data_IF_826584000035
#
_entry.id   IF_826584000035
#
_cell.length_a   1.000
_cell.length_b   1.000
_cell.length_c   1.000
_cell.angle_alpha   90.00
_cell.angle_beta   90.00
_cell.angle_gamma   90.00
#
_symmetry.space_group_name_H-M   'P 1'
#
loop_
_entity.id
_entity.type
_entity.pdbx_description
1 polymer ?
#
# COMPACT_ATOMS: atom_id res chain seq x y z
N UNK A 1 -10.21 -21.26 -23.59
CA UNK A 1 -11.48 -21.57 -23.07
C UNK A 1 -11.48 -20.50 -22.24
N UNK A 2 -12.09 -19.82 -22.06
CA UNK A 2 -12.20 -18.75 -21.12
C UNK A 2 -13.03 -19.47 -19.88
N UNK A 3 -12.27 -19.61 -18.94
CA UNK A 3 -12.66 -20.12 -17.47
C UNK A 3 -14.06 -19.20 -16.93
N UNK A 4 -14.77 -19.87 -16.96
CA UNK A 4 -16.24 -19.23 -16.10
C UNK A 4 -16.17 -19.08 -14.93
N UNK A 5 -15.44 -17.71 -14.23
CA UNK A 5 -15.39 -17.39 -12.80
C UNK A 5 -17.18 -17.34 -12.77
N UNK A 6 -17.19 -18.18 -11.74
CA UNK A 6 -18.31 -18.33 -11.05
C UNK A 6 -19.27 -17.40 -10.18
N UNK A 7 -19.15 -15.81 -10.44
CA UNK A 7 -19.42 -14.86 -10.00
C UNK A 7 -21.69 -14.85 -9.86
N UNK A 8 -22.00 -15.91 -8.84
CA UNK A 8 -23.23 -15.64 -8.50
C UNK A 8 -23.97 -14.92 -7.32
N UNK A 9 -23.47 -13.71 -7.81
CA UNK A 9 -24.19 -12.60 -7.10
C UNK A 9 -25.11 -11.85 -7.59
N UNK A 10 -26.09 -12.18 -7.47
CA UNK A 10 -27.23 -11.14 -8.03
C UNK A 10 -26.61 -9.45 -7.96
N UNK A 11 -27.09 -9.20 -9.28
CA UNK A 11 -26.38 -7.71 -9.38
C UNK A 11 -27.44 -6.56 -8.06
N UNK A 12 -27.20 -5.51 -7.76
CA UNK A 12 -27.78 -4.96 -7.26
C UNK A 12 -29.35 -4.64 -8.07
N UNK A 13 -29.49 -4.26 -9.50
CA UNK A 13 -30.48 -4.27 -10.34
C UNK A 13 -31.68 -5.24 -10.10
N UNK A 14 -31.22 -6.74 -10.30
CA UNK A 14 -32.14 -7.16 -10.20
C UNK A 14 -32.87 -7.52 -8.85
N UNK A 15 -32.31 -7.50 -7.99
CA UNK A 15 -32.97 -7.19 -6.31
C UNK A 15 -33.59 -6.02 -6.06
N UNK A 16 -33.09 -4.75 -7.09
CA UNK A 16 -34.20 -3.36 -6.83
C UNK A 16 -35.30 -3.98 -8.21
N UNK A 17 -34.99 -4.23 -8.82
CA UNK A 17 -36.31 -4.97 -10.00
C UNK A 17 -37.41 -5.25 -9.17
N UNK A 18 -37.32 -6.13 -8.36
CA UNK A 18 -38.79 -6.86 -7.65
C UNK A 18 -38.72 -5.80 -6.76
N UNK A 19 -38.27 -4.51 -5.86
CA UNK A 19 -38.50 -4.01 -4.89
C UNK A 19 -39.41 -2.78 -5.30
N UNK A 20 -38.88 -2.33 -6.42
CA UNK A 20 -39.88 -1.31 -7.19
C UNK A 20 -41.18 -1.84 -7.74
N UNK A 21 -41.11 -2.74 -8.16
CA UNK A 21 -42.48 -3.53 -7.81
C UNK A 21 -43.23 -3.47 -7.02
N UNK A 22 -42.68 -3.78 -5.97
CA UNK A 22 -43.73 -3.88 -4.10
C UNK A 22 -43.97 -2.53 -3.88
N UNK A 23 -42.89 -1.94 -3.83
CA UNK A 23 -42.89 -0.52 -2.98
C UNK A 23 -42.96 0.77 -3.88
N UNK A 24 -43.53 0.74 -5.04
CA UNK A 24 -43.63 1.71 -5.92
C UNK A 24 -44.03 3.41 -5.58
N UNK A 25 -45.06 3.28 -4.28
CA UNK A 25 -45.32 4.97 -4.05
C UNK A 25 -44.73 5.21 -3.18
N UNK A 26 -43.76 4.35 -2.54
CA UNK A 26 -42.94 4.74 -1.64
C UNK A 26 -41.77 5.23 -1.81
N UNK A 27 -41.24 4.43 -3.16
CA UNK A 27 -39.84 4.81 -3.49
C UNK A 27 -40.18 6.34 -4.60
N UNK A 28 -40.87 6.57 -4.94
CA UNK A 28 -41.16 7.52 -5.57
C UNK A 28 -41.69 8.39 -4.81
N UNK A 29 -42.37 8.61 -3.68
CA UNK A 29 -42.20 9.68 -2.33
C UNK A 29 -40.79 9.74 -2.08
N UNK A 30 -39.91 9.13 -2.12
CA UNK A 30 -38.60 9.38 -1.63
C UNK A 30 -37.71 10.33 -2.79
N UNK A 31 -37.86 9.64 -3.60
CA UNK A 31 -36.79 10.35 -5.22
C UNK A 31 -37.51 11.65 -5.25
N UNK A 32 -39.08 11.96 -5.27
CA UNK A 32 -39.31 12.89 -6.01
C UNK A 32 -39.18 14.29 -4.55
N UNK A 33 -38.69 13.71 -3.48
CA UNK A 33 -38.38 14.69 -2.30
C UNK A 33 -36.85 15.13 -2.72
N UNK A 34 -36.08 13.96 -2.81
CA UNK A 34 -34.64 14.04 -3.10
C UNK A 34 -34.31 15.06 -4.64
N UNK A 35 -35.07 14.55 -5.99
CA UNK A 35 -35.37 15.61 -6.76
C UNK A 35 -35.56 16.97 -6.25
N UNK A 36 -36.58 17.17 -5.23
CA UNK A 36 -37.08 18.06 -4.79
C UNK A 36 -36.10 19.43 -4.33
N UNK A 37 -34.88 18.79 -3.78
CA UNK A 37 -33.72 19.68 -3.57
C UNK A 37 -33.29 20.03 -4.43
N UNK A 38 -33.31 20.18 -5.56
CA UNK A 38 -32.76 20.54 -6.81
C UNK A 38 -31.45 19.62 -7.47
N UNK A 39 -31.16 20.32 -8.56
CA UNK A 39 -30.02 19.83 -9.01
C UNK A 39 -28.98 20.20 -8.42
N UNK A 40 -27.87 19.27 -8.05
CA UNK A 40 -27.21 19.03 -7.28
C UNK A 40 -26.44 17.43 -6.75
N UNK A 41 -25.33 17.32 -5.61
CA UNK A 41 -24.73 16.21 -4.90
C UNK A 41 -26.07 16.36 -3.28
N UNK A 42 -26.07 15.48 -3.12
CA UNK A 42 -25.93 14.95 -1.55
C UNK A 42 -25.34 13.54 -1.01
N UNK A 43 -25.06 14.34 0.06
CA UNK A 43 -24.53 12.84 0.83
C UNK A 43 -25.20 12.56 1.36
N UNK A 44 -24.64 11.34 1.70
CA UNK A 44 -25.18 9.85 2.49
C UNK A 44 -26.08 9.98 4.00
N UNK A 45 -25.40 11.62 4.47
CA UNK A 45 -26.37 12.04 5.70
C UNK A 45 -27.53 12.85 5.26
N UNK A 46 -27.68 13.52 4.21
CA UNK A 46 -28.81 14.12 3.53
C UNK A 46 -29.26 13.33 2.90
N UNK A 47 -29.17 12.30 2.14
CA UNK A 47 -30.24 10.91 1.50
C UNK A 47 -30.40 10.45 2.51
N UNK A 48 -29.72 9.79 4.07
CA UNK A 48 -30.83 9.55 5.00
C UNK A 48 -31.82 10.73 5.75
N UNK A 49 -31.18 11.69 6.35
CA UNK A 49 -32.21 13.17 6.60
C UNK A 49 -33.75 12.98 5.59
N UNK A 50 -33.63 12.78 4.48
CA UNK A 50 -34.87 12.49 3.42
C UNK A 50 -35.43 11.52 3.65
N UNK A 51 -34.78 10.06 3.77
CA UNK A 51 -35.73 9.12 4.26
C UNK A 51 -36.33 9.17 5.79
N UNK A 52 -36.07 9.61 6.43
CA UNK A 52 -36.46 10.12 7.91
C UNK A 52 -37.08 11.29 7.73
N UNK A 53 -37.22 12.08 6.42
CA UNK A 53 -37.97 12.85 6.63
C UNK A 53 -39.64 12.22 5.92
N UNK A 54 -39.79 10.92 5.93
CA UNK A 54 -40.91 10.52 5.23
C UNK A 54 -41.99 9.80 6.17
N UNK A 55 -43.43 10.14 5.86
CA UNK A 55 -44.37 9.44 6.75
C UNK A 55 -44.09 8.32 7.16
N UNK A 56 -44.35 7.78 8.70
CA UNK A 56 -43.82 6.72 9.07
C UNK A 56 -44.34 5.48 8.86
N UNK A 57 -45.66 5.92 7.89
CA UNK A 57 -46.32 4.47 7.61
C UNK A 57 -45.19 4.57 6.03
N UNK A 58 -44.87 5.16 5.12
CA UNK A 58 -44.00 4.67 3.85
C UNK A 58 -42.75 4.34 4.54
N UNK A 59 -41.90 5.08 5.87
CA UNK A 59 -41.08 4.44 6.38
C UNK A 59 -40.60 3.53 7.23
N UNK A 60 -41.74 2.73 7.48
CA UNK A 60 -41.84 1.29 8.01
C UNK A 60 -41.57 0.36 6.99
N UNK A 61 -42.62 0.85 5.79
CA UNK A 61 -42.92 -0.26 4.26
C UNK A 61 -41.47 -0.15 3.66
N UNK A 62 -40.45 0.70 3.49
CA UNK A 62 -39.32 0.93 3.05
C UNK A 62 -38.07 0.47 4.03
N UNK A 63 -38.51 0.31 5.45
CA UNK A 63 -37.31 -0.17 6.36
C UNK A 63 -36.57 -1.58 6.63
N UNK A 64 -37.80 -2.20 5.85
CA UNK A 64 -37.16 -3.53 5.73
C UNK A 64 -37.66 -4.20 4.49
N UNK A 65 -35.88 -4.41 3.80
CA UNK A 65 -36.04 -4.87 2.22
C UNK A 65 -34.71 -4.76 1.62
N UNK A 66 -34.56 -4.98 0.63
CA UNK A 66 -33.33 -4.65 -0.19
C UNK A 66 -33.21 -3.30 -0.39
N UNK A 67 -34.12 -2.51 -0.93
CA UNK A 67 -33.93 -0.74 -0.76
C UNK A 67 -33.19 -0.37 0.87
N UNK A 68 -34.03 -0.77 2.05
CA UNK A 68 -33.58 0.08 2.96
C UNK A 68 -32.05 -0.22 3.31
N UNK A 69 -31.19 -1.74 2.56
CA UNK A 69 -29.90 -1.73 2.55
C UNK A 69 -28.69 -0.98 1.46
N UNK A 70 -29.66 -0.78 0.38
CA UNK A 70 -29.35 -0.45 -0.84
C UNK A 70 -29.37 1.30 -0.57
N UNK A 71 -30.44 1.63 0.13
CA UNK A 71 -30.32 3.00 0.56
C UNK A 71 -29.43 3.65 2.36
N UNK A 72 -28.95 2.59 2.87
CA UNK A 72 -27.60 2.93 3.48
C UNK A 72 -26.82 2.43 3.46
N UNK A 73 -26.20 1.88 2.28
CA UNK A 73 -25.15 1.45 1.33
C UNK A 73 -24.83 2.40 0.67
N UNK A 74 -26.06 3.91 -0.04
CA UNK A 74 -25.39 4.41 -0.87
C UNK A 74 -24.81 5.96 -0.08
N UNK A 75 -23.21 6.16 -0.55
CA UNK A 75 -22.44 7.35 0.15
C UNK A 75 -23.01 8.42 -0.98
N UNK A 76 -23.20 8.53 -1.95
CA UNK A 76 -23.93 10.03 -2.20
C UNK A 76 -25.07 9.32 -3.60
N UNK A 77 -25.62 10.78 -3.21
CA UNK A 77 -26.52 11.02 -4.85
C UNK A 77 -26.40 12.36 -5.63
N UNK A 78 -26.49 11.74 -6.92
CA UNK A 78 -26.65 12.86 -7.67
C UNK A 78 -28.19 13.34 -8.74
N UNK A 79 -28.52 14.82 -8.46
CA UNK A 79 -29.81 14.89 -8.75
C UNK A 79 -29.14 15.64 -9.93
N UNK A 80 -29.76 14.94 -11.35
CA UNK A 80 -29.78 15.57 -12.27
C UNK A 80 -31.50 15.14 -13.10
N UNK A 81 -32.56 15.80 -13.16
CA UNK A 81 -33.69 15.76 -13.23
C UNK A 81 -33.77 15.36 -14.58
N UNK A 82 -34.41 14.21 -15.20
CA UNK A 82 -35.42 13.37 -14.18
C UNK A 82 -34.80 12.10 -13.58
N UNK A 83 -33.53 12.65 -13.75
CA UNK A 83 -32.68 11.37 -13.30
C UNK A 83 -31.92 11.65 -12.00
N UNK A 84 -32.29 10.53 -10.70
CA UNK A 84 -31.07 10.54 -10.13
C UNK A 84 -30.19 8.92 -9.66
N UNK A 85 -28.56 9.58 -9.75
CA UNK A 85 -27.65 8.52 -9.84
C UNK A 85 -27.31 8.25 -8.47
N UNK A 86 -26.91 7.10 -8.02
CA UNK A 86 -26.56 6.32 -6.76
C UNK A 86 -24.93 6.07 -6.47
N UNK A 87 -24.33 6.25 -5.91
CA UNK A 87 -23.09 5.25 -5.71
C UNK A 87 -23.56 4.92 -4.41
N UNK A 88 -23.57 3.30 -4.78
CA UNK A 88 -24.17 2.35 -3.68
C UNK A 88 -22.36 1.70 -3.28
N UNK A 89 -22.24 1.46 -1.74
CA UNK A 89 -21.53 0.94 -1.49
C UNK A 89 -21.49 -0.20 -0.52
N UNK A 90 -21.96 -1.44 -0.97
CA UNK A 90 -22.56 -2.63 -0.31
C UNK A 90 -21.63 -3.16 0.97
N UNK A 91 -20.26 -3.01 0.45
CA UNK A 91 -19.16 -3.98 1.87
C UNK A 91 -17.77 -2.28 1.37
N UNK A 92 -16.89 -2.62 1.94
CA UNK A 92 -15.46 -2.14 2.12
C UNK A 92 -14.93 -2.66 0.71
N UNK A 93 -14.59 -1.56 -0.52
CA UNK A 93 -14.20 -2.19 -1.74
C UNK A 93 -14.52 -2.52 -2.79
N UNK A 94 -16.21 -2.37 -2.66
CA UNK A 94 -17.42 -3.14 -3.89
C UNK A 94 -18.22 -1.99 -3.59
N UNK A 95 -17.90 -1.10 -5.02
CA UNK A 95 -19.04 -0.35 -5.37
C UNK A 95 -20.25 -0.18 -6.92
N UNK A 96 -21.44 -0.15 -6.54
CA UNK A 96 -22.68 -0.43 -7.63
C UNK A 96 -22.88 0.78 -7.79
N UNK A 97 -23.06 1.15 -9.11
CA UNK A 97 -23.67 1.97 -9.51
C UNK A 97 -25.09 1.97 -10.31
N UNK A 98 -25.83 3.02 -10.03
CA UNK A 98 -27.22 2.64 -10.75
C UNK A 98 -27.77 4.16 -10.77
N UNK A 99 -28.56 4.72 -11.59
CA UNK A 99 -29.87 5.66 -12.32
C UNK A 99 -30.52 5.15 -11.80
N UNK A 100 -31.41 5.93 -11.31
CA UNK A 100 -32.86 5.80 -11.17
C UNK A 100 -33.79 6.90 -11.72
N UNK A 101 -34.39 6.94 -12.76
CA UNK A 101 -35.70 7.88 -13.49
C UNK A 101 -37.00 7.91 -12.58
N UNK A 102 -37.33 9.30 -11.45
CA UNK A 102 -38.04 9.52 -10.49
C UNK A 102 -39.51 9.47 -11.29
N UNK A 103 -39.60 9.32 -12.69
CA UNK A 103 -41.24 9.60 -13.34
C UNK A 103 -41.55 7.90 -13.72
N UNK A 104 -40.28 7.37 -14.25
CA UNK A 104 -40.88 6.05 -14.70
C UNK A 104 -40.32 5.05 -14.32
N UNK A 105 -39.61 5.25 -13.17
CA UNK A 105 -39.10 4.15 -11.93
C UNK A 105 -38.82 3.05 -12.83
N UNK A 106 -37.52 3.56 -13.52
CA UNK A 106 -36.81 2.51 -14.52
C UNK A 106 -35.21 2.88 -13.51
N UNK A 107 -34.67 1.54 -13.14
CA UNK A 107 -33.09 1.19 -12.60
C UNK A 107 -32.48 1.08 -13.72
N UNK A 108 -31.18 1.52 -13.83
CA UNK A 108 -30.02 1.25 -14.67
C UNK A 108 -28.81 1.14 -14.23
N UNK A 109 -27.99 -0.23 -14.40
CA UNK A 109 -27.00 -0.27 -13.86
C UNK A 109 -25.74 1.08 -15.03
N UNK A 110 -25.08 1.16 -14.15
CA UNK A 110 -23.82 2.33 -14.67
C UNK A 110 -22.40 1.69 -14.47
N UNK A 111 -21.57 1.80 -15.10
CA UNK A 111 -20.38 2.01 -15.24
C UNK A 111 -19.40 2.83 -14.68
N UNK A 112 -18.56 2.66 -14.23
CA UNK A 112 -17.75 3.61 -13.45
C UNK A 112 -17.80 5.07 -14.13
N UNK A 113 -17.37 5.02 -15.58
CA UNK A 113 -17.34 5.85 -16.90
C UNK A 113 -18.64 6.69 -16.64
N UNK A 114 -19.89 6.25 -17.07
CA UNK A 114 -21.07 6.56 -16.94
C UNK A 114 -21.32 7.32 -15.64
N UNK A 115 -21.06 7.08 -14.66
CA UNK A 115 -21.78 7.65 -13.55
C UNK A 115 -20.78 9.15 -13.20
N UNK A 116 -19.01 8.49 -13.50
CA UNK A 116 -18.53 9.68 -13.27
C UNK A 116 -18.80 11.04 -14.04
N UNK A 117 -19.51 10.91 -15.80
CA UNK A 117 -20.05 11.28 -16.89
C UNK A 117 -21.23 12.19 -15.96
N UNK A 118 -22.21 11.84 -15.23
CA UNK A 118 -22.82 11.87 -14.96
C UNK A 118 -22.50 13.32 -13.75
N UNK A 119 -21.35 12.81 -13.25
CA UNK A 119 -20.94 13.89 -12.58
C UNK A 119 -20.68 15.45 -13.15
N UNK A 120 -19.62 15.06 -14.32
CA UNK A 120 -19.28 15.75 -15.40
C UNK A 120 -21.03 16.79 -15.42
N UNK A 121 -21.73 16.56 -15.84
CA UNK A 121 -22.77 17.15 -16.66
C UNK A 121 -23.10 18.15 -15.60
N UNK A 122 -23.19 17.99 -14.06
CA UNK A 122 -23.64 18.79 -13.26
C UNK A 122 -22.77 20.12 -13.40
N UNK A 123 -21.88 19.63 -13.12
CA UNK A 123 -20.85 21.02 -13.10
C UNK A 123 -20.79 21.93 -14.49
N UNK A 124 -20.55 21.08 -15.75
CA UNK A 124 -20.09 21.64 -17.00
C UNK A 124 -21.60 21.54 -17.91
N UNK A 125 -22.17 20.50 -17.71
CA UNK A 125 -23.50 20.50 -18.62
C UNK A 125 -23.44 19.59 -19.31
N UNK A 126 -23.68 19.83 -20.81
CA UNK A 126 -23.44 18.71 -21.54
C UNK A 126 -22.41 18.90 -22.60
N UNK A 127 -21.63 19.83 -22.24
CA UNK A 127 -20.69 19.90 -22.97
C UNK A 127 -19.31 19.04 -22.73
N UNK A 128 -19.25 18.22 -23.25
CA UNK A 128 -18.15 16.96 -23.56
C UNK A 128 -17.38 16.79 -24.43
N UNK A 129 -16.12 16.70 -25.18
CA UNK A 129 -15.47 16.77 -26.02
C UNK A 129 -15.14 15.18 -26.39
N UNK A 130 -15.40 14.28 -27.15
CA UNK A 130 -15.36 13.01 -27.41
C UNK A 130 -14.34 12.36 -26.95
N UNK A 131 -12.68 13.42 -26.13
CA UNK A 131 -12.19 12.39 -25.90
C UNK A 131 -11.36 12.82 -25.08
N UNK A 132 -12.18 12.99 -23.60
CA UNK A 132 -11.53 13.07 -22.40
C UNK A 132 -10.69 12.25 -21.36
N UNK A 133 -9.82 12.64 -21.19
CA UNK A 133 -8.60 11.85 -20.77
C UNK A 133 -8.92 10.77 -19.51
N UNK A 134 -9.30 9.59 -20.23
CA UNK A 134 -9.62 8.46 -18.96
C UNK A 134 -8.46 7.56 -18.53
N UNK A 135 -8.27 7.79 -17.31
CA UNK A 135 -6.78 7.22 -16.53
C UNK A 135 -7.56 5.74 -15.63
N UNK A 136 -6.90 4.82 -16.49
CA UNK A 136 -7.35 3.27 -16.05
C UNK A 136 -5.84 2.59 -15.82
N UNK A 137 -6.26 1.99 -14.46
CA UNK A 137 -4.91 1.78 -13.59
C UNK A 137 -5.06 -0.23 -13.65
N UNK A 138 -6.45 -0.62 -14.02
CA UNK A 138 -6.75 -1.98 -13.78
C UNK A 138 -6.26 -3.06 -14.96
N UNK A 139 -6.08 -2.58 -16.13
CA UNK A 139 -4.97 -3.70 -17.07
C UNK A 139 -3.45 -3.56 -16.77
N UNK A 140 -3.16 -2.54 -16.13
CA UNK A 140 -1.47 -2.42 -15.72
C UNK A 140 -1.08 -3.12 -14.74
N UNK A 141 -2.50 -3.86 -13.44
CA UNK A 141 -2.40 -4.46 -12.52
C UNK A 141 -3.02 -5.75 -12.55
N UNK A 142 -2.81 -6.24 -13.69
CA UNK A 142 -3.94 -7.77 -14.43
C UNK A 142 -3.00 -9.09 -14.01
N UNK A 143 -1.40 -8.39 -14.13
CA UNK A 143 -0.32 -9.50 -13.36
C UNK A 143 -0.67 -9.92 -12.08
N UNK A 144 -0.98 -9.00 -10.97
CA UNK A 144 -0.99 -8.96 -9.70
C UNK A 144 -2.47 -9.73 -9.03
N UNK A 145 -2.51 -11.29 -8.71
CA UNK A 145 -3.60 -11.36 -8.36
C UNK A 145 -4.32 -10.41 -7.08
N UNK A 146 -5.75 -10.75 -7.27
CA UNK A 146 -6.18 -9.47 -5.95
C UNK A 146 -7.27 -10.21 -5.28
N UNK A 147 -7.22 -10.10 -3.69
CA UNK A 147 -7.83 -10.52 -2.76
C UNK A 147 -9.24 -9.88 -2.77
N UNK A 148 -10.06 -10.93 -2.66
CA UNK A 148 -11.77 -10.36 -2.81
C UNK A 148 -12.07 -10.11 -1.01
N UNK A 149 -11.40 -10.73 -0.06
CA UNK A 149 -11.71 -11.11 0.95
C UNK A 149 -11.14 -9.76 1.94
N UNK A 150 -12.39 -9.01 2.92
CA UNK A 150 -11.88 -7.75 3.36
C UNK A 150 -10.96 -8.16 4.36
N UNK A 151 -10.45 -8.64 5.04
CA UNK A 151 -9.44 -9.18 5.78
C UNK A 151 -7.88 -8.87 5.41
N UNK A 152 -8.03 -8.76 3.78
CA UNK A 152 -6.89 -8.24 3.25
C UNK A 152 -6.35 -7.13 3.17
N UNK A 153 -7.31 -6.51 3.44
CA UNK A 153 -7.10 -4.68 2.84
C UNK A 153 -6.54 -4.11 4.12
N UNK A 154 -5.14 -4.19 4.04
CA UNK A 154 -4.27 -3.29 4.58
C UNK A 154 -3.24 -4.92 5.00
N UNK A 155 -3.45 -5.63 4.37
CA UNK A 155 -2.66 -6.65 5.05
C UNK A 155 -2.15 -7.23 3.63
N UNK A 156 -1.46 -6.65 2.22
CA UNK A 156 -1.42 -7.39 1.59
C UNK A 156 -0.03 -8.20 1.56
N UNK A 157 1.05 -7.54 2.39
CA UNK A 157 2.34 -9.17 1.93
C UNK A 157 2.11 -10.10 2.92
N UNK A 158 0.77 -10.28 3.66
CA UNK A 158 0.36 -11.72 3.81
C UNK A 158 -0.26 -12.49 3.06
N UNK A 159 -0.82 -12.10 1.86
CA UNK A 159 -1.42 -12.27 0.96
C UNK A 159 -0.59 -12.52 -0.47
N UNK A 160 0.69 -11.40 -0.46
CA UNK A 160 1.92 -12.00 -1.44
C UNK A 160 2.36 -12.56 -1.04
N UNK A 161 3.08 -13.06 -0.18
CA UNK A 161 3.31 -14.28 0.68
C UNK A 161 3.08 -15.68 0.20
N UNK A 162 1.22 -15.68 0.75
CA UNK A 162 0.81 -16.81 0.16
C UNK A 162 0.55 -17.33 -1.27
N UNK A 163 0.86 -16.21 -2.16
CA UNK A 163 0.33 -16.14 -3.54
C UNK A 163 1.95 -16.54 -3.99
N UNK A 164 3.52 -15.56 -3.69
CA UNK A 164 4.93 -16.26 -3.71
C UNK A 164 5.08 -17.80 -3.05
N UNK A 165 4.46 -18.29 -1.66
CA UNK A 165 5.21 -19.72 -1.48
C UNK A 165 4.15 -20.86 -2.62
N UNK A 166 2.82 -19.91 -2.80
CA UNK A 166 2.41 -20.98 -3.68
C UNK A 166 3.01 -21.73 -5.19
N UNK A 167 3.40 -20.17 -5.90
CA UNK A 167 4.07 -19.96 -7.03
C UNK A 167 5.66 -20.91 -6.86
N UNK A 168 6.55 -20.74 -5.93
CA UNK A 168 7.54 -21.17 -5.85
C UNK A 168 7.35 -22.76 -5.71
N UNK A 169 6.33 -23.33 -5.04
CA UNK A 169 6.35 -25.17 -4.39
C UNK A 169 5.68 -25.28 -6.27
N UNK A 170 4.88 -25.02 -6.88
CA UNK A 170 4.74 -25.53 -8.13
C UNK A 170 5.66 -26.02 -9.21
N UNK A 171 6.26 -24.45 -9.07
CA UNK A 171 7.63 -24.67 -10.55
C UNK A 171 9.11 -24.20 -9.63
N UNK A 172 9.65 -25.62 -9.86
CA UNK A 172 11.10 -25.02 -9.52
C UNK A 172 12.16 -23.83 -10.10
N UNK A 173 11.88 -23.70 -11.32
CA UNK A 173 12.51 -22.44 -12.01
C UNK A 173 11.95 -21.15 -11.30
N UNK A 174 11.01 -21.29 -10.60
CA UNK A 174 10.78 -19.50 -9.92
C UNK A 174 11.82 -19.89 -8.57
N UNK A 175 12.52 -20.59 -8.38
CA UNK A 175 13.54 -20.22 -7.42
C UNK A 175 14.84 -19.50 -8.07
N UNK A 176 14.36 -19.60 -9.31
CA UNK A 176 16.19 -19.15 -9.78
C UNK A 176 16.04 -17.75 -10.10
N UNK A 177 15.42 -16.91 -9.84
CA UNK A 177 15.37 -15.44 -9.36
C UNK A 177 15.58 -15.14 -7.78
N UNK A 178 15.54 -16.19 -6.78
CA UNK A 178 15.92 -15.90 -5.54
C UNK A 178 17.36 -16.29 -5.28
N UNK A 179 17.70 -17.46 -6.14
CA UNK A 179 19.38 -17.54 -6.15
C UNK A 179 19.90 -16.80 -6.90
N UNK A 180 19.75 -15.63 -8.25
CA UNK A 180 20.35 -14.89 -8.51
C UNK A 180 20.05 -13.81 -7.52
N UNK A 181 18.86 -13.58 -6.74
CA UNK A 181 19.06 -11.99 -6.00
C UNK A 181 19.73 -12.14 -4.78
N UNK A 182 20.52 -13.63 -4.79
CA UNK A 182 21.40 -13.58 -3.13
C UNK A 182 22.44 -13.73 -4.10
N UNK A 183 22.88 -14.20 -4.80
CA UNK A 183 24.47 -13.91 -5.52
C UNK A 183 24.26 -12.48 -5.66
N UNK A 184 23.61 -11.41 -6.02
CA UNK A 184 24.01 -10.36 -6.40
C UNK A 184 23.97 -9.61 -5.93
N UNK A 185 23.77 -9.81 -4.55
CA UNK A 185 23.36 -8.91 -3.72
C UNK A 185 25.00 -8.29 -2.90
N UNK A 186 25.25 -7.41 -2.89
CA UNK A 186 26.44 -6.38 -2.33
C UNK A 186 26.19 -5.46 -2.08
N UNK A 187 26.82 -5.10 -0.72
CA UNK A 187 26.99 -3.77 -0.21
C UNK A 187 28.69 -2.87 -0.49
N UNK A 188 28.57 -1.68 -0.84
CA UNK A 188 30.12 -0.97 -0.87
C UNK A 188 30.65 -2.00 -1.32
N UNK A 189 30.79 -2.77 -2.58
CA UNK A 189 31.67 -3.84 -2.99
C UNK A 189 32.27 -5.05 -2.37
N UNK A 190 31.41 -5.16 -1.40
CA UNK A 190 31.54 -6.56 -0.53
C UNK A 190 30.05 -7.39 -1.20
N UNK A 191 30.35 -8.46 -1.65
CA UNK A 191 29.88 -9.40 -1.94
C UNK A 191 28.78 -10.27 -0.32
N UNK A 192 27.61 -10.47 -0.30
CA UNK A 192 27.02 -11.19 0.58
C UNK A 192 26.44 -12.35 0.36
N UNK A 193 25.45 -12.82 1.36
CA UNK A 193 25.06 -14.61 1.24
C UNK A 193 25.74 -15.47 0.22
N UNK A 194 25.84 -15.25 -1.11
CA UNK A 194 26.37 -15.88 -2.13
C UNK A 194 27.57 -15.21 -3.07
N UNK A 195 28.76 -16.19 -3.20
CA UNK A 195 29.49 -15.99 -4.35
C UNK A 195 29.18 -16.77 -5.24
N UNK A 196 30.21 -16.09 -6.10
CA UNK A 196 30.01 -16.74 -7.69
C UNK A 196 30.33 -18.73 -8.01
N UNK A 197 30.45 -18.94 -6.76
CA UNK A 197 30.74 -20.75 -6.97
C UNK A 197 29.53 -21.28 -6.79
N UNK A 198 28.75 -20.32 -6.35
CA UNK A 198 27.53 -21.20 -6.87
C UNK A 198 26.29 -20.70 -7.90
N UNK A 199 26.26 -21.62 -8.82
CA UNK A 199 25.59 -21.56 -10.16
C UNK A 199 24.04 -21.66 -10.50
N UNK A 200 24.11 -22.79 -9.52
CA UNK A 200 22.30 -23.19 -9.94
C UNK A 200 22.05 -23.83 -8.58
N UNK A 201 20.67 -24.27 -8.52
CA UNK A 201 19.80 -24.36 -7.21
C UNK A 201 20.66 -25.81 -7.00
N UNK A 202 20.80 -26.97 -8.20
CA UNK A 202 21.48 -27.51 -7.20
C UNK A 202 22.94 -27.88 -6.47
N UNK A 203 23.49 -26.95 -6.86
CA UNK A 203 24.87 -26.44 -6.14
C UNK A 203 24.35 -25.62 -4.60
N UNK A 204 23.73 -24.78 -4.99
CA UNK A 204 23.16 -24.64 -4.05
C UNK A 204 22.62 -25.10 -2.74
N UNK A 205 21.41 -26.06 -2.95
CA UNK A 205 21.31 -27.22 -1.90
C UNK A 205 22.09 -27.76 -1.60
N UNK A 206 23.29 -28.31 -2.21
CA UNK A 206 24.45 -29.23 -1.86
C UNK A 206 25.30 -28.67 -1.16
N UNK A 207 25.64 -27.61 -1.04
CA UNK A 207 26.28 -26.05 -0.41
C UNK A 207 25.78 -26.10 0.89
N UNK A 208 24.15 -25.76 0.92
CA UNK A 208 23.69 -25.41 2.51
C UNK A 208 23.47 -26.70 3.35
N UNK A 209 23.30 -27.79 2.92
CA UNK A 209 23.88 -29.29 3.38
C UNK A 209 24.99 -29.64 3.89
N UNK A 210 25.91 -29.35 3.44
CA UNK A 210 27.22 -29.24 4.10
C UNK A 210 27.63 -28.24 4.85
N UNK A 211 27.08 -27.25 4.79
CA UNK A 211 27.24 -25.78 5.00
C UNK A 211 26.21 -26.21 7.11
N UNK A 212 24.80 -27.18 7.01
CA UNK A 212 24.34 -27.35 8.18
C UNK A 212 24.85 -28.32 8.65
N UNK A 213 25.41 -29.57 8.14
CA UNK A 213 25.93 -30.61 8.65
C UNK A 213 27.38 -30.14 9.23
N UNK A 214 28.12 -29.39 8.72
CA UNK A 214 29.42 -28.75 9.76
C UNK A 214 28.82 -27.62 10.51
N UNK A 215 28.00 -26.93 10.52
CA UNK A 215 27.70 -25.77 11.56
C UNK A 215 27.12 -26.86 12.90
N UNK A 216 26.44 -28.19 12.94
CA UNK A 216 25.89 -29.02 13.64
C UNK A 216 27.11 -29.57 15.07
N UNK A 217 28.21 -29.14 14.16
CA UNK A 217 29.36 -30.01 14.66
C UNK A 217 30.11 -28.30 15.88
N UNK A 218 29.61 -27.33 15.67
CA UNK A 218 30.45 -26.21 16.23
C UNK A 218 29.18 -25.74 17.84
N UNK A 219 29.98 -24.98 18.67
CA UNK A 219 29.40 -24.68 19.77
C UNK A 219 28.14 -23.38 19.34
N UNK A 220 27.50 -23.64 19.81
CA UNK A 220 26.12 -22.49 18.94
C UNK A 220 26.57 -20.98 19.14
N UNK A 221 27.50 -20.49 19.76
CA UNK A 221 27.74 -19.32 20.22
C UNK A 221 29.17 -18.84 19.29
N UNK A 222 29.36 -20.22 18.25
CA UNK A 222 30.73 -19.74 18.07
C UNK A 222 30.80 -18.65 17.06
N UNK A 223 31.38 -17.40 16.89
CA UNK A 223 31.52 -16.55 16.49
C UNK A 223 31.97 -16.60 14.34
N UNK A 224 31.16 -16.02 13.88
CA UNK A 224 30.79 -16.41 11.94
C UNK A 224 32.55 -16.35 11.51
N UNK A 225 33.27 -15.58 12.13
CA UNK A 225 34.71 -14.74 11.89
C UNK A 225 35.85 -16.46 12.72
N UNK A 226 34.99 -17.39 13.03
CA UNK A 226 36.19 -18.86 13.02
C UNK A 226 36.05 -19.44 12.00
N UNK A 227 34.56 -19.42 11.42
CA UNK A 227 34.05 -20.30 10.22
C UNK A 227 34.15 -19.95 8.78
N UNK A 228 34.18 -18.47 8.88
CA UNK A 228 34.49 -18.14 7.33
C UNK A 228 35.01 -18.11 6.57
N UNK A 229 35.80 -18.49 6.60
CA UNK A 229 37.02 -18.86 5.37
C UNK A 229 36.44 -20.02 4.99
N UNK A 230 36.29 -21.22 5.34
CA UNK A 230 35.52 -22.64 5.05
C UNK A 230 34.22 -22.13 4.40
N UNK A 231 33.62 -21.17 4.60
CA UNK A 231 32.02 -20.92 4.63
C UNK A 231 32.18 -19.89 2.84
N UNK A 232 33.19 -19.40 2.82
CA UNK A 232 33.85 -18.78 1.35
C UNK A 232 34.36 -19.72 0.40
N UNK A 233 35.14 -20.96 0.94
CA UNK A 233 35.31 -21.93 0.15
C UNK A 233 34.12 -22.71 -0.74
N UNK A 234 33.20 -22.88 0.29
CA UNK A 234 32.09 -23.52 -0.31
C UNK A 234 31.35 -22.56 -1.04
N UNK A 235 31.39 -21.51 -1.01
CA UNK A 235 31.01 -20.42 -1.88
C UNK A 235 29.69 -19.52 -0.94
N UNK A 236 29.28 -19.58 0.33
CA UNK A 236 29.29 -18.48 1.15
C UNK A 236 29.73 -17.65 1.93
N UNK A 237 28.87 -16.03 1.53
CA UNK A 237 29.68 -14.78 2.01
C UNK A 237 28.68 -14.28 3.25
N UNK A 238 29.50 -13.42 4.00
CA UNK A 238 28.85 -12.99 5.87
C UNK A 238 27.43 -12.33 4.90
N UNK A 239 26.43 -12.36 6.07
CA UNK A 239 25.46 -12.20 6.00
C UNK A 239 24.42 -12.67 6.59
N UNK A 240 24.79 -14.22 7.18
CA UNK A 240 23.70 -15.27 6.93
C UNK A 240 23.10 -15.45 9.01
N UNK A 241 24.41 -14.58 9.45
CA UNK A 241 24.37 -14.57 11.39
C UNK A 241 25.42 -14.40 11.38
N UNK A 242 25.50 -14.05 12.90
CA UNK A 242 26.58 -13.34 13.69
C UNK A 242 27.65 -14.58 14.50
N UNK A 243 26.33 -15.53 14.71
CA UNK A 243 27.11 -16.87 15.33
C UNK A 243 26.02 -17.97 14.76
N UNK A 244 27.09 -19.07 14.61
CA UNK A 244 26.88 -20.34 13.89
C UNK A 244 25.55 -20.65 14.20
N UNK A 245 24.58 -20.56 15.69
CA UNK A 245 23.51 -21.11 15.82
C UNK A 245 22.41 -20.02 14.56
N UNK A 246 22.24 -18.90 14.45
CA UNK A 246 21.69 -18.02 13.77
C UNK A 246 22.20 -17.57 11.84
N UNK A 247 23.51 -18.33 11.76
CA UNK A 247 23.90 -19.49 10.44
C UNK A 247 22.99 -20.16 10.20
N UNK A 248 22.93 -21.14 11.36
CA UNK A 248 22.34 -22.21 11.18
C UNK A 248 20.63 -22.48 10.89
N UNK A 249 20.26 -21.13 11.36
CA UNK A 249 18.75 -21.04 11.33
C UNK A 249 18.79 -20.85 10.44
N UNK A 250 19.25 -19.80 10.02
CA UNK A 250 19.08 -19.01 8.15
C UNK A 250 19.74 -20.01 6.81
N UNK A 251 20.08 -20.57 7.36
CA UNK A 251 20.32 -21.85 6.16
C UNK A 251 19.57 -22.62 6.27
N UNK A 252 18.62 -23.25 7.93
CA UNK A 252 17.25 -24.12 7.47
C UNK A 252 15.94 -23.75 6.95
N UNK A 253 16.41 -22.41 7.55
CA UNK A 253 15.46 -21.19 6.30
C UNK A 253 15.09 -21.56 5.15
N UNK A 254 16.38 -21.39 4.20
CA UNK A 254 16.46 -21.64 3.00
C UNK A 254 16.32 -22.88 2.56
N UNK A 255 16.69 -23.90 2.92
CA UNK A 255 16.54 -25.59 2.89
C UNK A 255 15.23 -25.80 2.92
N UNK A 256 14.42 -24.82 3.61
CA UNK A 256 13.10 -25.32 4.08
C UNK A 256 12.28 -24.66 2.51
N UNK A 257 12.58 -23.26 2.51
CA UNK A 257 11.67 -22.98 0.88
C UNK A 257 12.66 -23.37 -0.45
N UNK A 258 13.49 -24.29 -0.18
CA UNK A 258 13.57 -25.02 -1.79
C UNK A 258 13.14 -26.47 -1.33
N UNK A 259 13.02 -26.51 -0.27
CA UNK A 259 12.11 -28.22 -0.31
C UNK A 259 10.77 -28.29 -0.33
N UNK A 260 10.20 -27.22 0.21
CA UNK A 260 8.40 -26.91 1.05
C UNK A 260 8.19 -25.61 1.18
N UNK A 261 8.29 -24.69 0.25
CA UNK A 261 8.01 -23.00 0.95
C UNK A 261 6.30 -23.30 1.19
N UNK A 262 6.89 -22.28 2.52
CA UNK A 262 5.28 -21.72 3.06
C UNK A 262 5.43 -20.29 3.28
N UNK A 263 4.57 -19.38 3.75
CA UNK A 263 4.15 -18.25 3.60
C UNK A 263 5.41 -17.71 5.13
N UNK A 264 5.36 -18.70 5.76
CA UNK A 264 5.66 -17.57 7.31
C UNK A 264 7.39 -17.94 7.36
N UNK A 265 7.91 -19.14 6.44
CA UNK A 265 9.23 -19.25 6.17
C UNK A 265 9.89 -18.39 5.25
N UNK A 266 8.66 -18.04 3.86
CA UNK A 266 9.64 -17.14 3.29
C UNK A 266 9.39 -15.37 3.66
N UNK A 267 8.36 -15.31 4.53
CA UNK A 267 8.41 -13.83 5.15
C UNK A 267 9.75 -13.45 6.45
N UNK A 268 9.92 -15.04 7.11
CA UNK A 268 10.99 -14.90 7.96
C UNK A 268 12.35 -15.09 7.44
N UNK A 269 12.38 -15.74 5.90
CA UNK A 269 13.51 -15.62 5.66
C UNK A 269 14.13 -14.11 4.58
N UNK A 270 12.76 -13.54 4.03
CA UNK A 270 13.20 -12.50 3.09
C UNK A 270 13.17 -11.51 4.30
N UNK A 271 13.04 -11.49 5.39
CA UNK A 271 12.49 -10.10 6.11
C UNK A 271 14.28 -10.39 7.33
N UNK A 272 14.77 -11.45 7.47
CA UNK A 272 16.20 -11.58 8.09
C UNK A 272 17.41 -11.04 6.62
N UNK A 273 17.20 -11.20 5.49
CA UNK A 273 18.22 -10.59 4.57
C UNK A 273 18.51 -9.27 5.42
N UNK A 274 19.89 -9.17 4.75
CA UNK A 274 20.35 -7.45 5.14
C UNK A 274 20.49 -6.93 4.17
N UNK A 275 19.45 -6.21 3.89
CA UNK A 275 18.72 -5.03 2.85
C UNK A 275 19.30 -3.81 2.88
N UNK A 276 18.69 -3.22 4.23
CA UNK A 276 18.08 -2.06 4.06
C UNK A 276 19.12 -1.47 5.15
N UNK A 277 20.37 -0.76 4.78
CA UNK A 277 21.40 -0.05 5.04
C UNK A 277 21.94 1.53 5.08
N UNK A 278 20.99 2.25 3.43
CA UNK A 278 20.68 3.71 3.18
C UNK A 278 19.55 3.63 2.98
N UNK A 279 18.74 4.42 3.54
CA UNK A 279 17.72 4.95 3.59
C UNK A 279 17.08 6.37 3.42
N UNK A 280 16.41 6.86 2.24
CA UNK A 280 15.78 8.04 2.02
C UNK A 280 14.68 8.57 2.53
N UNK A 281 14.25 9.32 2.94
CA UNK A 281 13.09 9.68 3.22
C UNK A 281 12.55 10.99 2.79
N UNK A 282 11.46 10.75 1.92
CA UNK A 282 11.23 12.42 1.34
C UNK A 282 9.89 13.08 2.14
N UNK A 283 10.35 14.50 2.83
CA UNK A 283 8.91 15.29 3.29
C UNK A 283 9.50 17.06 2.39
N UNK A 284 8.95 17.36 1.88
CA UNK A 284 9.55 18.89 0.50
C UNK A 284 8.98 19.76 1.63
N UNK A 285 7.58 20.20 1.91
CA UNK A 285 6.90 21.10 1.82
C UNK A 285 7.24 21.18 3.40
N UNK A 286 6.74 22.18 4.25
CA UNK A 286 6.77 22.80 5.51
C UNK A 286 7.82 23.41 5.87
N UNK A 287 7.85 23.52 7.76
CA UNK A 287 9.19 23.76 8.04
C UNK A 287 9.83 22.56 8.58
N UNK A 288 10.46 21.67 8.35
CA UNK A 288 11.03 20.38 8.82
C UNK A 288 12.22 20.97 9.48
N UNK A 289 12.30 21.28 10.51
CA UNK A 289 13.29 21.26 11.84
C UNK A 289 12.79 20.41 13.00
N UNK A 290 13.61 20.22 14.67
CA UNK A 290 13.31 19.27 15.33
C UNK A 290 12.71 20.66 16.42
N UNK A 291 13.28 21.60 16.89
CA UNK A 291 12.76 22.90 17.41
C UNK A 291 12.08 24.16 16.63
N UNK A 292 11.37 25.16 17.93
CA UNK A 292 11.06 26.02 17.19
C UNK A 292 9.79 25.95 15.84
N UNK A 293 9.30 25.11 15.57
CA UNK A 293 8.62 24.87 13.71
C UNK A 293 7.25 24.45 13.93
N UNK A 294 7.36 23.53 15.37
CA UNK A 294 5.47 22.97 15.37
C UNK A 294 4.28 24.13 15.36
N UNK A 295 3.62 24.06 14.65
CA UNK A 295 2.38 24.89 14.33
C UNK A 295 2.16 26.22 13.71
N UNK A 296 4.09 25.97 12.90
CA UNK A 296 3.54 26.78 11.66
C UNK A 296 2.99 26.44 10.18
N UNK A 297 3.02 26.93 9.26
CA UNK A 297 1.78 26.68 8.29
C UNK A 297 2.83 25.39 7.47
N UNK A 298 1.79 24.40 7.13
CA UNK A 298 2.24 22.77 6.93
C UNK A 298 3.10 22.42 7.55
N UNK A 299 3.89 22.51 8.83
CA UNK A 299 4.02 22.13 9.72
C UNK A 299 3.67 21.44 10.65
N UNK A 300 3.18 19.80 11.29
CA UNK A 300 2.57 19.29 12.08
C UNK A 300 2.68 17.86 12.19
N UNK A 301 2.04 16.84 12.11
CA UNK A 301 2.76 15.61 12.78
C UNK A 301 2.98 14.91 12.06
N UNK A 302 3.12 15.26 10.56
CA UNK A 302 4.20 15.00 9.74
C UNK A 302 5.75 14.76 10.15
N UNK A 303 6.08 16.14 11.16
CA UNK A 303 7.63 15.84 11.19
C UNK A 303 7.66 15.09 12.53
N UNK A 304 6.87 15.34 13.24
CA UNK A 304 6.86 14.39 14.55
C UNK A 304 7.38 12.97 14.39
N UNK A 305 5.97 12.58 13.48
CA UNK A 305 5.74 11.04 12.82
C UNK A 305 7.29 10.96 12.28
N UNK A 306 7.93 11.58 11.22
CA UNK A 306 9.40 10.66 10.47
C UNK A 306 10.44 11.17 11.78
N UNK A 307 10.54 11.80 12.76
CA UNK A 307 11.39 12.05 13.60
C UNK A 307 11.22 11.16 14.77
N UNK A 308 10.37 10.48 14.88
CA UNK A 308 10.28 9.31 15.66
C UNK A 308 10.54 7.89 14.55
N UNK A 309 10.20 7.91 13.58
CA UNK A 309 10.29 6.93 12.54
C UNK A 309 11.69 6.10 12.10
N UNK A 310 12.83 8.02 12.29
CA UNK A 310 13.83 7.72 12.18
C UNK A 310 14.58 7.23 13.42
N UNK A 311 14.37 7.29 14.56
CA UNK A 311 14.87 6.64 15.74
C UNK A 311 14.48 5.26 16.13
N UNK A 312 13.66 5.77 16.04
CA UNK A 312 12.91 3.62 15.89
C UNK A 312 13.79 2.67 14.70
N UNK A 313 13.51 3.23 13.10
CA UNK A 313 14.45 2.59 12.19
C UNK A 313 16.00 2.44 12.23
N UNK A 314 16.66 3.85 13.08
CA UNK A 314 17.88 3.70 13.04
C UNK A 314 18.29 2.15 14.04
N UNK A 315 17.72 2.19 15.27
CA UNK A 315 17.64 0.91 15.93
C UNK A 315 17.47 -0.14 15.44
N UNK A 316 16.24 -0.59 15.04
CA UNK A 316 16.18 -1.87 13.70
C UNK A 316 17.29 -2.09 13.10
N UNK A 317 17.87 -0.91 11.87
CA UNK A 317 18.87 -1.14 11.24
C UNK A 317 19.85 -1.76 11.78
N UNK A 318 20.57 -0.91 13.09
CA UNK A 318 21.67 -1.52 13.89
C UNK A 318 21.56 -2.77 14.15
N UNK A 319 20.64 -2.78 14.89
CA UNK A 319 20.05 -4.26 15.32
C UNK A 319 20.54 -5.63 14.24
N UNK A 320 19.50 -5.18 13.24
CA UNK A 320 19.70 -6.58 12.16
C UNK A 320 20.85 -6.05 11.48
N UNK A 321 21.65 -5.84 11.23
CA UNK A 321 23.30 -5.43 10.69
C UNK A 321 23.97 -6.24 11.86
N UNK A 322 24.35 -5.67 12.89
CA UNK A 322 25.00 -6.68 13.97
C UNK A 322 24.69 -8.32 14.53
N UNK A 323 22.81 -8.47 13.77
CA UNK A 323 22.64 -9.81 14.24
C UNK A 323 23.05 -10.54 12.78
N UNK A 324 23.21 -10.19 11.75
CA UNK A 324 23.82 -10.81 10.34
C UNK A 324 25.13 -10.83 10.46
N UNK A 325 25.55 -10.55 11.33
CA UNK A 325 27.45 -10.54 11.41
C UNK A 325 27.90 -9.64 10.44
N UNK A 326 27.62 -8.28 10.36
CA UNK A 326 28.39 -7.33 9.31
C UNK A 326 28.56 -6.05 10.33
N UNK A 327 29.33 -6.18 9.63
CA UNK A 327 30.14 -4.31 10.23
C UNK A 327 29.74 -3.12 9.74
N UNK A 328 28.50 -2.76 8.90
CA UNK A 328 28.48 -1.59 7.79
C UNK A 328 27.50 -0.83 8.95
N UNK A 329 27.81 0.43 8.39
CA UNK A 329 27.20 1.58 9.31
C UNK A 329 25.79 2.01 8.75
N UNK A 330 24.88 2.12 9.24
CA UNK A 330 23.83 2.66 8.34
C UNK A 330 23.40 3.96 7.97
N UNK A 331 22.94 4.56 7.01
CA UNK A 331 22.06 5.92 6.72
C UNK A 331 21.10 6.42 6.84
N UNK A 332 20.44 7.41 7.30
CA UNK A 332 19.18 7.63 7.26
C UNK A 332 19.03 9.49 6.42
N UNK A 333 18.62 9.52 5.72
CA UNK A 333 18.44 10.57 5.25
C UNK A 333 17.18 11.63 4.78
N UNK A 334 16.47 12.09 5.65
CA UNK A 334 15.24 13.04 5.42
C UNK A 334 15.34 14.01 4.91
N UNK A 335 15.22 13.92 3.52
CA UNK A 335 14.98 14.66 2.27
C UNK A 335 14.36 15.98 2.24
N UNK A 336 14.20 17.09 3.04
CA UNK A 336 13.37 18.29 2.62
C UNK A 336 13.81 19.18 2.53
N UNK A 337 13.19 21.07 1.99
CA UNK A 337 13.78 21.81 1.41
C UNK A 337 14.70 22.71 2.15
N UNK A 338 15.32 23.28 1.92
CA UNK A 338 16.13 24.21 2.41
C UNK A 338 15.75 25.93 2.77
N UNK A 339 15.42 26.14 3.62
CA UNK A 339 14.51 27.33 3.37
C UNK A 339 15.96 28.30 4.28
N UNK A 340 16.23 29.15 3.32
CA UNK A 340 17.21 30.55 4.19
C UNK A 340 17.06 31.41 4.35
N UNK A 341 15.50 31.41 4.77
CA UNK A 341 15.28 32.86 5.09
C UNK A 341 14.05 32.79 6.65
N UNK A 342 13.97 31.26 7.03
CA UNK A 342 13.54 31.25 7.88
C UNK A 342 14.67 31.06 9.47
N UNK A 343 14.11 32.48 9.92
CA UNK A 343 14.97 32.90 11.15
C UNK A 343 14.33 32.08 12.32
N UNK A 344 15.29 32.01 13.47
CA UNK A 344 14.80 30.84 14.52
C UNK A 344 14.57 29.61 14.57
N UNK A 345 14.82 29.32 13.20
CA UNK A 345 14.40 27.79 13.34
C UNK A 345 15.93 27.36 12.32
N UNK A 346 16.41 25.82 12.47
CA UNK A 346 17.68 25.24 11.87
C UNK A 346 16.80 25.06 10.03
N UNK A 347 15.93 25.44 9.71
CA UNK A 347 15.50 25.19 7.97
C UNK A 347 16.56 25.44 7.08
N UNK A 348 17.66 26.51 7.44
CA UNK A 348 18.62 26.96 6.63
C UNK A 348 19.93 26.62 6.61
N UNK A 349 19.99 25.37 7.28
CA UNK A 349 20.91 24.54 7.30
C UNK A 349 20.94 23.31 6.77
N UNK A 350 22.08 22.93 5.69
CA UNK A 350 22.00 21.92 4.36
C UNK A 350 22.31 20.36 5.15
N UNK A 351 22.55 20.19 6.23
CA UNK A 351 22.63 18.82 7.02
C UNK A 351 22.40 19.09 8.66
N UNK A 352 21.51 18.64 9.14
CA UNK A 352 21.47 18.47 11.04
C UNK A 352 20.83 17.09 11.24
N UNK A 353 22.09 16.61 12.06
CA UNK A 353 21.87 15.46 13.28
C UNK A 353 20.74 15.80 14.14
N UNK A 354 19.72 14.26 13.47
CA UNK A 354 18.74 14.06 14.37
C UNK A 354 18.88 13.56 16.19
N UNK A 355 17.92 14.05 16.62
CA UNK A 355 18.59 14.34 18.13
C UNK A 355 17.94 12.74 18.61
N UNK A 356 18.91 11.92 19.30
CA UNK A 356 18.74 10.85 20.08
C UNK A 356 19.48 9.71 18.70
N UNK A 357 19.90 10.66 17.95
CA UNK A 357 20.24 9.28 16.63
C UNK A 357 21.92 9.19 16.31
N UNK A 358 22.50 8.16 15.70
CA UNK A 358 24.16 8.47 15.39
C UNK A 358 24.28 8.80 14.14
N UNK A 359 23.56 7.58 13.10
CA UNK A 359 23.04 8.01 12.24
C UNK A 359 21.99 8.23 11.05
N UNK A 360 20.96 9.09 11.43
CA UNK A 360 20.41 9.78 10.67
C UNK A 360 20.28 11.38 10.91
N UNK A 361 19.93 11.86 9.56
CA UNK A 361 20.40 13.15 9.00
C UNK A 361 18.99 14.12 8.15
N UNK A 362 18.62 15.10 8.89
CA UNK A 362 17.90 15.79 7.96
C UNK A 362 19.01 16.70 6.88
N UNK A 363 18.89 16.21 5.37
CA UNK A 363 19.08 17.10 4.28
C UNK A 363 18.67 17.78 3.68
N UNK A 364 18.38 19.10 3.86
CA UNK A 364 17.79 20.12 3.11
C UNK A 364 18.32 20.48 1.26
N UNK A 365 17.85 20.61 0.66
CA UNK A 365 17.77 21.06 -1.06
C UNK A 365 17.82 21.96 -1.12
N UNK A 366 18.02 23.13 -1.47
CA UNK A 366 17.12 24.36 -2.10
C UNK A 366 16.51 24.21 -3.48
N UNK A 367 15.17 24.52 -3.30
CA UNK A 367 14.43 24.75 -4.50
C UNK A 367 15.15 25.74 -5.43
N UNK A 368 14.73 25.47 -6.78
CA UNK A 368 15.32 26.48 -7.86
C UNK A 368 14.95 26.50 -9.19
N UNK A 369 15.07 27.63 -9.62
CA UNK A 369 14.59 27.74 -11.16
C UNK A 369 16.30 28.36 -11.62
N UNK A 370 16.02 28.23 -13.16
CA UNK A 370 16.42 29.06 -14.11
C UNK A 370 17.07 30.34 -13.47
N UNK A 371 16.86 31.10 -12.43
CA UNK A 371 16.90 32.24 -11.94
C UNK A 371 17.62 32.16 -10.72
N UNK A 372 17.63 30.49 -10.10
CA UNK A 372 18.63 30.37 -8.87
C UNK A 372 18.06 29.95 -7.62
N UNK A 373 18.11 30.27 -6.64
CA UNK A 373 17.31 29.63 -5.82
C UNK A 373 16.26 29.93 -5.09
N UNK A 374 15.01 29.56 -4.91
CA UNK A 374 13.93 30.30 -4.49
C UNK A 374 13.79 30.13 -2.58
N UNK A 375 14.12 31.49 -1.95
CA UNK A 375 14.27 31.47 -0.71
C UNK A 375 13.55 31.46 -0.01
N UNK A 376 11.78 32.15 0.03
CA UNK A 376 10.76 32.13 0.54
C UNK A 376 9.97 31.00 0.65
N UNK A 377 9.48 30.55 1.40
CA UNK A 377 8.44 29.60 1.97
C UNK A 377 7.34 29.52 0.92
N UNK A 378 7.12 28.41 0.44
CA UNK A 378 5.94 28.05 -0.54
C UNK A 378 5.06 27.24 -0.14
N UNK A 379 3.32 27.12 0.33
CA UNK A 379 2.67 26.35 0.75
C UNK A 379 2.53 25.23 -0.07
N UNK A 380 2.61 24.35 0.59
CA UNK A 380 2.56 22.58 -0.20
C UNK A 380 1.74 22.46 -1.54
N UNK A 381 0.83 23.37 -1.42
CA UNK A 381 -0.29 23.62 -2.40
C UNK A 381 0.59 24.22 -3.75
N UNK A 382 1.57 24.85 -3.63
CA UNK A 382 1.88 25.71 -4.74
C UNK A 382 3.47 25.19 -5.00
N UNK A 383 3.99 23.98 -4.63
CA UNK A 383 5.93 23.79 -4.49
C UNK A 383 5.66 23.51 -5.38
#
# INVERSE_FOLDING_TARGET
MAERVLTRVHSIRERLDDTLAAHRNELVALLTRIEGKGKGILQHHQVIAEFEALPEVNRKALSTGVFADVLKATQEAIVLPPWVALAVRPRPGVWEYIRVNVHALVVEELQVAEYLHFKEELVDGSTNGNFVLELDFEPFNASFPRPTLSKYIGNGVEFLNRHLSAKLFHDKESLHPLLEFLKVHCHEGKNMMLNDRIQNLNSLQYVLRKAEEYLTTLPLDTPYSKFEHKFQEIGLERGWGDTAERVLEMIRLLLDLLEAPDPCTLESFLGRIPMVFNVVIMSPHGYFAQDNVLGYPDTGGQVVYILDQVRALETEMLHRIKQQGLDITPRILIITRLLPDAVGTTCGQRLEKVYGTQYSDILRIPFRTEKGIVRKWISRFEV
#
